data_IF_399241149048
#
_entry.id   IF_399241149048
#
_cell.length_a   1.000
_cell.length_b   1.000
_cell.length_c   1.000
_cell.angle_alpha   90.00
_cell.angle_beta   90.00
_cell.angle_gamma   90.00
#
_symmetry.space_group_name_H-M   'P 1'
#
loop_
_entity.id
_entity.type
_entity.pdbx_description
1 polymer ?
#
# COMPACT_ATOMS: atom_id res chain seq x y z
N UNK A 1 18.56 -4.92 6.20
CA UNK A 1 18.34 -4.06 5.54
C UNK A 1 17.29 -5.26 4.55
N UNK A 2 16.24 -5.22 4.21
CA UNK A 2 15.40 -6.23 3.74
C UNK A 2 14.47 -5.11 2.64
N UNK A 3 14.71 -5.95 1.43
CA UNK A 3 13.69 -5.05 0.51
C UNK A 3 13.39 -6.24 -0.42
N UNK A 4 12.24 -6.03 -0.95
CA UNK A 4 11.53 -7.06 -2.14
C UNK A 4 12.33 -7.03 -3.65
N UNK A 5 13.15 -8.32 -3.69
CA UNK A 5 13.72 -8.04 -5.30
C UNK A 5 12.64 -7.63 -6.25
N UNK A 6 11.49 -7.90 -6.19
CA UNK A 6 10.76 -7.63 -7.21
C UNK A 6 10.43 -6.48 -7.72
N UNK A 7 10.96 -5.17 -6.19
CA UNK A 7 10.50 -3.84 -6.43
C UNK A 7 11.81 -3.42 -7.34
N UNK A 8 13.02 -4.00 -7.82
CA UNK A 8 14.20 -3.43 -8.12
C UNK A 8 14.16 -2.73 -9.67
N UNK A 9 12.93 -3.18 -10.20
CA UNK A 9 12.93 -2.58 -11.85
C UNK A 9 11.83 -1.33 -11.49
N UNK A 10 11.23 -0.71 -10.27
CA UNK A 10 10.16 0.08 -10.72
C UNK A 10 10.31 1.05 -10.27
N UNK A 11 9.99 2.45 -10.63
CA UNK A 11 9.94 3.75 -10.50
C UNK A 11 10.07 4.12 -9.18
N UNK A 12 9.71 3.11 -8.17
CA UNK A 12 9.49 3.70 -6.87
C UNK A 12 10.19 3.12 -6.28
N UNK A 13 11.31 2.47 -6.72
CA UNK A 13 12.40 1.67 -5.77
C UNK A 13 13.80 2.91 -4.75
N UNK A 14 13.72 3.51 -5.64
CA UNK A 14 14.46 4.87 -5.25
C UNK A 14 14.18 5.32 -3.80
N UNK A 15 12.82 5.06 -3.82
CA UNK A 15 12.00 5.52 -2.45
C UNK A 15 12.03 4.87 -1.50
N UNK A 16 12.18 3.33 -1.87
CA UNK A 16 12.43 2.30 -0.56
C UNK A 16 13.82 2.29 0.01
N UNK A 17 14.41 2.61 -1.35
CA UNK A 17 15.76 2.67 -0.60
C UNK A 17 16.31 3.04 0.34
N UNK A 18 15.76 4.58 0.12
CA UNK A 18 15.47 6.29 1.10
C UNK A 18 15.31 5.91 2.52
N UNK A 19 13.85 4.76 1.97
CA UNK A 19 13.07 4.60 3.83
C UNK A 19 14.19 3.76 4.53
N UNK A 20 14.83 2.71 3.58
CA UNK A 20 15.36 1.52 4.23
C UNK A 20 16.86 2.34 4.93
N UNK A 21 17.77 3.31 4.27
CA UNK A 21 18.28 4.45 4.64
C UNK A 21 17.99 5.53 5.54
N UNK A 22 17.01 5.70 5.76
CA UNK A 22 16.69 6.55 6.58
C UNK A 22 16.24 5.82 8.46
N UNK A 23 16.17 4.61 8.31
CA UNK A 23 16.15 3.49 9.58
C UNK A 23 17.34 3.49 9.72
N UNK A 24 17.92 3.07 8.92
CA UNK A 24 19.67 2.89 9.52
C UNK A 24 20.09 4.20 9.93
N UNK A 25 20.24 5.54 9.23
CA UNK A 25 21.08 6.63 9.87
C UNK A 25 20.53 6.53 11.27
N UNK A 26 18.89 6.60 11.56
CA UNK A 26 18.45 6.93 12.53
C UNK A 26 18.80 6.21 13.70
N UNK A 27 19.01 4.62 13.34
CA UNK A 27 19.47 3.79 14.49
C UNK A 27 20.36 3.74 14.76
N UNK A 28 21.71 4.17 13.96
CA UNK A 28 23.32 4.85 14.03
C UNK A 28 23.43 5.70 14.91
N UNK A 29 22.37 6.75 14.99
CA UNK A 29 22.21 7.79 15.59
C UNK A 29 21.83 7.54 16.93
N UNK A 30 21.39 6.37 17.55
CA UNK A 30 20.15 5.88 18.26
C UNK A 30 19.11 6.79 18.81
N UNK A 31 18.75 7.28 17.58
CA UNK A 31 17.80 8.08 17.38
C UNK A 31 16.36 7.93 17.30
N UNK A 32 15.06 8.31 16.82
CA UNK A 32 13.75 7.68 16.95
C UNK A 32 13.51 6.76 15.30
N UNK A 33 14.14 6.02 15.32
CA UNK A 33 14.09 5.44 13.80
C UNK A 33 12.80 4.25 13.44
N UNK A 34 11.67 4.34 14.32
CA UNK A 34 10.77 3.37 13.90
C UNK A 34 9.62 4.43 12.88
N UNK A 35 8.52 3.86 12.25
CA UNK A 35 7.64 4.16 11.85
C UNK A 35 6.59 5.29 12.59
N UNK A 36 6.97 4.87 13.63
CA UNK A 36 5.91 6.08 15.00
C UNK A 36 6.59 7.05 15.18
N UNK A 37 7.92 7.58 15.32
CA UNK A 37 8.79 8.31 16.02
C UNK A 37 8.67 9.74 14.97
N UNK A 38 8.43 10.86 15.42
CA UNK A 38 8.39 11.85 15.04
C UNK A 38 9.58 12.62 13.58
N UNK A 39 11.05 11.87 14.20
CA UNK A 39 12.00 12.33 13.77
C UNK A 39 12.04 11.02 12.47
N UNK A 40 11.90 10.01 12.50
CA UNK A 40 11.40 9.15 11.08
C UNK A 40 10.58 9.63 10.29
N UNK A 41 9.53 10.30 10.47
CA UNK A 41 8.22 11.07 9.28
C UNK A 41 9.72 12.42 8.82
N UNK A 42 9.80 12.90 9.52
CA UNK A 42 10.47 14.32 9.56
C UNK A 42 11.55 13.98 8.10
N UNK A 43 12.63 13.47 8.56
CA UNK A 43 13.67 12.89 7.57
C UNK A 43 13.38 12.29 6.40
N UNK A 44 12.38 11.25 6.49
CA UNK A 44 11.74 10.50 5.39
C UNK A 44 11.40 11.63 4.23
N UNK A 45 10.40 12.67 5.13
CA UNK A 45 9.65 13.64 4.17
C UNK A 45 11.22 14.71 3.56
N UNK A 46 11.78 15.35 4.13
CA UNK A 46 12.83 15.90 3.57
C UNK A 46 13.88 14.67 2.58
N UNK A 47 13.81 13.84 2.64
CA UNK A 47 14.66 12.78 1.48
C UNK A 47 13.79 12.59 0.51
N UNK A 48 12.48 13.19 0.79
CA UNK A 48 11.83 12.34 -0.30
C UNK A 48 11.14 10.82 -0.57
N UNK A 49 11.32 10.10 0.54
CA UNK A 49 11.28 8.89 0.46
C UNK A 49 10.08 8.08 0.57
N UNK A 50 9.66 6.71 0.54
CA UNK A 50 8.05 6.39 0.46
C UNK A 50 8.51 5.83 2.00
N UNK A 51 6.93 6.35 2.91
CA UNK A 51 6.71 5.78 4.08
C UNK A 51 5.81 4.51 3.77
N UNK A 52 5.30 4.50 2.80
CA UNK A 52 4.72 2.80 2.73
C UNK A 52 5.34 2.41 0.94
N UNK A 53 5.89 0.79 1.07
CA UNK A 53 5.83 0.60 -0.46
C UNK A 53 4.59 0.68 -1.49
N UNK A 54 4.75 0.69 -2.24
CA UNK A 54 3.39 0.45 -3.26
C UNK A 54 3.15 -0.73 -3.11
N UNK A 55 1.94 -1.30 -3.26
CA UNK A 55 1.27 -1.87 -3.41
C UNK A 55 1.70 -2.80 -4.84
N UNK A 56 2.70 -3.68 -4.69
CA UNK A 56 3.07 -4.82 -5.85
C UNK A 56 2.05 -5.31 -6.35
N UNK A 57 0.93 -5.86 -5.55
CA UNK A 57 0.03 -6.81 -5.85
C UNK A 57 -1.36 -6.36 -7.02
N UNK A 58 -1.40 -6.61 -8.04
CA UNK A 58 -2.69 -6.24 -8.87
C UNK A 58 -3.56 -7.06 -8.20
N UNK A 59 -5.61 -6.56 -7.88
CA UNK A 59 -6.25 -6.68 -7.35
C UNK A 59 -6.49 -7.63 -8.48
N UNK A 60 -6.69 -9.47 -7.85
CA UNK A 60 -7.14 -9.90 -9.10
C UNK A 60 -8.95 -10.02 -9.04
N UNK A 61 -9.05 -9.55 -8.66
CA UNK A 61 -10.74 -9.62 -8.51
C UNK A 61 -11.19 -8.56 -8.03
N UNK A 62 -12.20 -7.81 -9.01
CA UNK A 62 -12.86 -6.31 -9.37
C UNK A 62 -14.53 -6.88 -9.27
N UNK A 63 -14.83 -6.40 -8.41
CA UNK A 63 -16.53 -5.91 -8.24
C UNK A 63 -16.96 -5.00 -8.34
N UNK A 64 -18.32 -4.82 -9.17
CA UNK A 64 -19.21 -3.32 -9.56
C UNK A 64 -20.05 -3.57 -8.78
N UNK A 65 -20.80 -2.43 -8.15
CA UNK A 65 -21.91 -2.40 -7.80
C UNK A 65 -23.33 -2.16 -8.91
N UNK A 66 -24.21 -3.48 -9.25
CA UNK A 66 -25.44 -3.23 -10.42
C UNK A 66 -25.82 -2.25 -10.14
N UNK A 67 -26.03 -1.27 -9.07
CA UNK A 67 -27.13 0.04 -8.95
C UNK A 67 -26.66 1.67 -8.65
N UNK A 68 -25.38 1.23 -8.31
CA UNK A 68 -24.30 2.77 -8.35
C UNK A 68 -23.24 2.42 -8.88
N UNK A 69 -22.83 1.66 -9.24
CA UNK A 69 -21.58 1.25 -10.29
C UNK A 69 -20.53 1.32 -9.88
N UNK A 70 -20.00 1.09 -8.28
CA UNK A 70 -19.45 1.76 -7.27
C UNK A 70 -18.15 0.52 -7.65
N UNK A 71 -17.54 0.66 -7.95
CA UNK A 71 -15.71 0.00 -8.23
C UNK A 71 -15.76 -0.42 -6.67
N UNK A 72 -15.03 -1.99 -6.34
CA UNK A 72 -13.98 -2.59 -5.43
C UNK A 72 -13.01 -3.84 -5.61
N UNK A 73 -12.18 -3.43 -5.99
CA UNK A 73 -11.18 -3.96 -6.30
C UNK A 73 -10.60 -4.70 -5.06
N UNK A 74 -10.28 -6.02 -5.08
CA UNK A 74 -9.88 -6.80 -4.06
C UNK A 74 -8.66 -7.98 -4.16
N UNK A 75 -8.25 -8.77 -3.72
CA UNK A 75 -7.18 -9.43 -3.69
C UNK A 75 -7.37 -11.20 -3.54
N UNK A 76 -8.91 -11.20 -2.50
CA UNK A 76 -9.23 -12.08 -2.09
C UNK A 76 -10.73 -12.00 -2.49
N UNK A 77 -11.16 -13.46 -3.69
CA UNK A 77 -13.00 -13.48 -4.03
C UNK A 77 -13.47 -13.28 -2.82
N UNK A 78 -14.78 -12.78 -2.94
CA UNK A 78 -16.00 -12.39 -2.23
C UNK A 78 -17.02 -13.27 -2.27
N UNK A 79 -17.39 -13.62 -1.30
CA UNK A 79 -19.24 -14.23 -2.30
C UNK A 79 -20.30 -13.21 -2.16
N UNK A 80 -20.47 -13.30 -3.32
CA UNK A 80 -21.80 -11.88 -3.59
C UNK A 80 -22.68 -12.29 -3.28
N UNK A 81 -23.05 -13.19 -2.44
CA UNK A 81 -24.54 -13.76 -2.06
C UNK A 81 -24.59 -13.19 -0.75
N UNK A 82 -23.33 -12.87 0.29
CA UNK A 82 -23.29 -12.71 1.31
C UNK A 82 -23.35 -11.05 1.40
N UNK A 83 -22.44 -10.78 0.63
CA UNK A 83 -22.13 -9.68 0.44
C UNK A 83 -22.84 -8.73 -0.71
N UNK A 84 -22.86 -6.96 -0.12
CA UNK A 84 -22.81 -6.25 -0.92
C UNK A 84 -22.69 -4.82 -1.14
N UNK A 85 -23.16 -3.69 -1.73
CA UNK A 85 -22.56 -2.77 -1.69
C UNK A 85 -22.75 -1.63 -0.82
N UNK A 86 -21.29 -1.31 -0.22
CA UNK A 86 -21.40 -0.31 1.12
C UNK A 86 -21.71 0.86 0.68
N UNK A 87 -22.29 1.78 -0.16
CA UNK A 87 -23.30 2.52 -0.31
C UNK A 87 -24.58 2.80 -0.66
N UNK A 88 -24.83 1.74 -1.27
CA UNK A 88 -26.17 1.81 -1.54
C UNK A 88 -27.01 0.58 -1.23
N UNK A 89 -26.21 -0.78 -1.33
CA UNK A 89 -26.64 -2.17 -0.42
C UNK A 89 -27.12 -2.86 -1.45
N UNK A 90 -26.41 -2.34 -2.79
CA UNK A 90 -27.04 -3.24 -4.23
C UNK A 90 -26.17 -4.49 -4.20
N UNK A 91 -26.47 -5.18 -5.01
CA UNK A 91 -26.05 -6.77 -5.45
C UNK A 91 -24.54 -5.92 -6.13
N UNK A 92 -23.65 -6.52 -6.08
CA UNK A 92 -22.61 -6.59 -6.64
C UNK A 92 -22.19 -7.95 -7.43
N UNK A 93 -21.27 -7.46 -8.37
CA UNK A 93 -21.16 -8.30 -9.81
C UNK A 93 -19.54 -8.34 -9.72
N UNK A 94 -18.26 -9.46 -9.91
CA UNK A 94 -17.27 -9.78 -10.33
C UNK A 94 -16.98 -9.00 -11.88
N UNK A 95 -16.34 -8.67 -12.08
CA UNK A 95 -16.04 -7.67 -13.48
C UNK A 95 -14.54 -8.71 -13.65
N UNK A 96 -14.17 -9.83 -14.68
CA UNK A 96 -13.14 -10.87 -14.34
C UNK A 96 -12.18 -9.74 -15.75
#
# INVERSE_FOLDING_TARGET
>A
MDFNPKMANRAEFDGIILHELVHYHLYDQQRGYKHKDREFKDLLAQVGGLRYAPSIREAKHTYVCQSCQQIYQRQRKIDIKKYACGKCRGKLKEQG
#
